data_IF_368143699956
#
_entry.id   IF_368143699956
#
_cell.length_a   1.000
_cell.length_b   1.000
_cell.length_c   1.000
_cell.angle_alpha   90.00
_cell.angle_beta   90.00
_cell.angle_gamma   90.00
#
_symmetry.space_group_name_H-M   'P 1'
#
loop_
_entity.id
_entity.type
_entity.pdbx_description
1 polymer ?
#
# COMPACT_ATOMS: atom_id res chain seq x y z
N UNK A 1 56.60 -53.16 -1.71
CA UNK A 1 55.57 -52.80 -2.70
C UNK A 1 55.34 -51.61 -1.54
N UNK A 2 55.71 -50.27 -1.91
CA UNK A 2 55.25 -49.10 -0.77
C UNK A 2 55.14 -48.10 -1.76
N UNK A 3 54.27 -47.27 -1.18
CA UNK A 3 53.43 -47.02 -1.83
C UNK A 3 52.95 -45.22 -0.70
N UNK A 4 53.76 -44.48 -0.75
CA UNK A 4 53.02 -42.88 -0.09
C UNK A 4 52.97 -42.30 -1.63
N UNK A 5 51.79 -41.72 -1.79
CA UNK A 5 51.60 -40.42 -2.84
C UNK A 5 51.27 -39.60 -1.66
N UNK A 6 51.88 -38.80 -1.26
CA UNK A 6 51.90 -37.16 -1.33
C UNK A 6 51.55 -36.67 -2.53
N UNK A 7 50.62 -36.05 -2.52
CA UNK A 7 50.09 -34.67 -3.70
C UNK A 7 49.58 -33.49 -3.39
N UNK A 8 50.57 -32.51 -3.20
CA UNK A 8 49.55 -31.10 -3.32
C UNK A 8 48.63 -30.47 -4.14
N UNK A 9 47.88 -29.97 -4.27
CA UNK A 9 47.89 -28.94 -5.28
C UNK A 9 48.05 -27.72 -4.65
N UNK A 10 49.14 -26.53 -5.04
CA UNK A 10 49.62 -25.47 -5.69
C UNK A 10 48.58 -24.50 -5.13
N UNK A 11 48.47 -23.34 -4.10
CA UNK A 11 48.17 -22.22 -4.38
C UNK A 11 48.98 -21.14 -5.47
N UNK A 12 48.46 -20.81 -6.50
CA UNK A 12 48.37 -19.99 -7.19
C UNK A 12 47.77 -19.31 -8.50
N UNK A 13 47.18 -18.48 -8.43
CA UNK A 13 46.18 -16.87 -9.27
C UNK A 13 45.48 -17.61 -10.40
N UNK A 14 44.28 -17.56 -10.23
CA UNK A 14 43.65 -16.39 -11.50
C UNK A 14 42.85 -15.49 -10.71
N UNK A 15 42.86 -14.47 -10.94
CA UNK A 15 41.73 -13.29 -10.81
C UNK A 15 41.80 -12.73 -11.74
N UNK A 16 40.21 -13.67 -12.17
CA UNK A 16 39.76 -12.81 -13.31
C UNK A 16 37.73 -12.62 -12.42
N UNK A 17 37.71 -11.16 -12.10
CA UNK A 17 36.60 -10.55 -11.57
C UNK A 17 35.53 -11.23 -12.39
N UNK A 18 34.32 -11.67 -12.10
CA UNK A 18 32.96 -12.29 -12.45
C UNK A 18 32.37 -12.03 -11.32
N UNK A 19 31.53 -11.00 -11.15
CA UNK A 19 30.37 -10.29 -10.14
C UNK A 19 29.42 -11.29 -10.02
N UNK A 20 29.65 -12.17 -9.45
CA UNK A 20 28.46 -12.98 -9.49
C UNK A 20 27.56 -12.15 -8.89
N UNK A 21 25.98 -12.14 -9.56
CA UNK A 21 24.95 -11.80 -9.27
C UNK A 21 24.21 -12.77 -8.35
N UNK A 22 24.11 -12.62 -6.54
CA UNK A 22 23.87 -12.71 -5.70
C UNK A 22 22.20 -13.05 -6.30
N UNK A 23 21.33 -13.98 -6.12
CA UNK A 23 19.90 -14.00 -6.08
C UNK A 23 19.30 -13.28 -5.08
N UNK A 24 18.62 -12.06 -5.41
CA UNK A 24 17.33 -11.06 -4.59
C UNK A 24 16.75 -12.29 -4.30
N UNK A 25 17.37 -12.20 -2.52
CA UNK A 25 16.13 -13.18 -1.85
C UNK A 25 15.91 -12.29 -0.24
N UNK A 26 15.50 -11.20 -0.70
CA UNK A 26 14.96 -10.35 0.37
C UNK A 26 14.08 -9.44 0.12
N UNK A 27 13.41 -9.40 -0.95
CA UNK A 27 12.03 -8.26 -1.29
C UNK A 27 11.04 -8.95 -0.91
N UNK A 28 10.71 -9.95 -0.98
CA UNK A 28 9.24 -10.53 -0.59
C UNK A 28 8.21 -10.62 0.90
N UNK A 29 9.45 -10.60 1.61
CA UNK A 29 8.93 -10.07 2.80
C UNK A 29 8.25 -9.07 3.36
N UNK A 30 9.24 -7.81 3.03
CA UNK A 30 8.90 -6.57 3.01
C UNK A 30 7.72 -5.88 2.67
N UNK A 31 7.47 -6.31 1.17
CA UNK A 31 5.94 -6.41 0.51
C UNK A 31 5.06 -6.84 1.07
N UNK A 32 5.11 -8.06 1.77
CA UNK A 32 4.26 -8.77 2.15
C UNK A 32 3.51 -8.20 3.58
N UNK A 33 4.64 -7.36 3.94
CA UNK A 33 4.25 -6.46 5.13
C UNK A 33 3.79 -5.03 4.81
N UNK A 34 4.17 -4.83 3.85
CA UNK A 34 3.59 -3.56 3.30
C UNK A 34 1.54 -3.61 2.79
N UNK A 35 1.59 -5.03 2.18
CA UNK A 35 0.25 -5.44 1.79
C UNK A 35 -1.19 -5.91 2.94
N UNK A 36 -0.28 -6.09 4.18
CA UNK A 36 -0.90 -6.58 5.53
C UNK A 36 -1.33 -5.65 6.12
N UNK A 37 -0.47 -4.37 5.63
CA UNK A 37 -0.50 -3.20 6.59
C UNK A 37 -1.37 -2.38 5.78
N UNK A 38 -1.87 -2.32 4.39
CA UNK A 38 -2.52 -1.93 3.47
C UNK A 38 -3.85 -2.23 3.65
N UNK A 39 -4.13 -3.64 3.74
CA UNK A 39 -5.42 -4.75 4.15
C UNK A 39 -5.79 -4.12 5.33
N UNK A 40 -4.96 -4.01 6.40
CA UNK A 40 -5.52 -3.07 8.08
C UNK A 40 -6.00 -1.99 7.99
N UNK A 41 -5.39 -0.54 6.86
CA UNK A 41 -5.83 0.63 6.68
C UNK A 41 -7.17 0.35 5.37
N UNK A 42 -7.12 -0.21 5.19
CA UNK A 42 -8.68 -0.34 4.19
C UNK A 42 -10.22 -0.97 5.28
N UNK A 43 -8.86 -1.74 5.78
CA UNK A 43 -10.55 -1.88 6.88
C UNK A 43 -10.80 -1.22 7.75
N UNK A 44 -10.02 -0.82 8.45
CA UNK A 44 -10.16 0.52 9.30
C UNK A 44 -10.66 1.47 8.83
N UNK A 45 -10.59 1.86 7.42
CA UNK A 45 -11.24 3.11 6.97
C UNK A 45 -12.61 2.67 6.33
N UNK A 46 -13.27 1.08 5.91
CA UNK A 46 -14.16 0.05 5.73
C UNK A 46 -15.03 0.32 7.02
N UNK A 47 -14.57 0.39 8.42
CA UNK A 47 -15.21 0.16 9.49
C UNK A 47 -15.77 1.64 9.50
N UNK A 48 -14.97 2.59 9.53
CA UNK A 48 -15.32 4.11 9.60
C UNK A 48 -16.78 4.80 9.35
N UNK A 49 -16.48 4.46 7.70
CA UNK A 49 -17.98 4.25 6.82
C UNK A 49 -19.19 3.80 7.05
N UNK A 50 -18.85 2.47 8.02
CA UNK A 50 -20.66 1.75 8.21
C UNK A 50 -20.65 2.61 9.64
N UNK A 51 -22.26 2.75 9.91
CA UNK A 51 -23.03 2.77 10.65
C UNK A 51 -23.27 2.53 12.18
N UNK A 52 -23.39 3.07 12.98
CA UNK A 52 -23.53 4.71 13.10
C UNK A 52 -22.12 5.17 13.20
N UNK A 53 -22.39 6.10 12.80
CA UNK A 53 -21.38 7.37 12.45
C UNK A 53 -21.42 8.17 14.10
N UNK A 54 -19.81 7.87 15.01
CA UNK A 54 -20.58 8.32 16.64
C UNK A 54 -20.18 9.83 16.46
N UNK A 55 -19.15 10.63 15.73
CA UNK A 55 -18.62 11.55 15.58
C UNK A 55 -19.50 12.41 14.31
N UNK A 56 -20.10 12.13 14.38
CA UNK A 56 -20.67 12.56 12.74
C UNK A 56 -19.87 11.63 11.13
N UNK A 57 -21.16 11.73 10.25
CA UNK A 57 -20.28 11.18 8.81
C UNK A 57 -19.40 12.19 8.22
N UNK A 58 -19.52 13.66 8.27
CA UNK A 58 -18.09 13.97 8.01
C UNK A 58 -16.78 13.70 8.37
N UNK A 59 -17.17 13.42 9.70
CA UNK A 59 -15.85 12.53 10.62
C UNK A 59 -15.71 11.51 10.24
N UNK A 60 -16.59 10.50 9.84
CA UNK A 60 -16.49 8.73 9.87
C UNK A 60 -15.40 9.22 8.12
N UNK A 61 -15.86 9.97 7.16
CA UNK A 61 -15.53 10.18 5.72
C UNK A 61 -13.86 10.11 6.10
N UNK A 62 -13.64 11.85 6.69
CA UNK A 62 -12.29 12.03 6.86
C UNK A 62 -11.21 11.11 7.56
N UNK A 63 -12.09 10.56 8.11
CA UNK A 63 -11.14 9.54 8.86
C UNK A 63 -10.86 8.35 8.32
N UNK A 64 -11.85 7.97 7.50
CA UNK A 64 -11.55 6.89 6.02
C UNK A 64 -10.88 7.37 5.15
N UNK A 65 -10.55 8.82 4.67
CA UNK A 65 -9.61 9.16 4.27
C UNK A 65 -8.35 8.78 4.55
N UNK A 66 -7.99 9.71 6.10
CA UNK A 66 -6.58 9.13 6.53
C UNK A 66 -6.27 8.01 6.13
N UNK A 67 -6.89 6.60 7.02
CA UNK A 67 -6.76 5.39 6.84
C UNK A 67 -6.00 5.28 5.50
N UNK A 68 -7.05 5.77 4.24
CA UNK A 68 -6.66 5.30 2.77
C UNK A 68 -5.64 5.92 2.93
N UNK A 69 -5.16 6.76 2.48
CA UNK A 69 -3.66 7.80 2.73
C UNK A 69 -2.55 6.84 3.46
N UNK A 70 -2.92 6.40 4.74
CA UNK A 70 -1.68 5.63 5.31
C UNK A 70 -1.59 4.22 4.42
N UNK A 71 -2.27 3.76 3.94
CA UNK A 71 -2.52 2.27 3.45
C UNK A 71 -1.99 2.63 2.32
N UNK A 72 -1.70 3.55 1.26
CA UNK A 72 -1.28 3.48 -0.05
C UNK A 72 0.35 4.42 0.11
N UNK A 73 0.76 4.85 1.16
CA UNK A 73 2.36 5.99 1.79
C UNK A 73 2.90 4.93 1.32
N UNK A 74 3.22 3.10 1.06
CA UNK A 74 4.19 2.33 0.74
C UNK A 74 4.34 1.61 -0.86
N UNK A 75 3.15 1.82 -1.46
CA UNK A 75 2.57 1.61 -2.60
C UNK A 75 3.36 2.84 -4.11
N UNK A 76 4.66 2.15 -4.62
CA UNK A 76 4.10 2.59 -6.27
C UNK A 76 2.98 2.18 -7.17
N UNK A 77 2.43 3.43 -8.14
CA UNK A 77 1.38 3.09 -8.60
C UNK A 77 2.03 1.72 -9.49
N UNK A 78 3.03 1.11 -10.12
CA UNK A 78 3.20 -0.10 -10.64
C UNK A 78 2.99 -1.11 -10.15
N UNK A 79 2.91 -1.50 -9.02
CA UNK A 79 2.13 -2.29 -8.21
C UNK A 79 0.70 -2.79 -8.32
N UNK A 80 0.28 -1.80 -9.21
CA UNK A 80 -1.45 -2.31 -8.93
C UNK A 80 -1.65 -2.58 -10.24
N UNK A 81 -2.42 -3.52 -10.51
CA UNK A 81 -2.96 -3.96 -11.58
C UNK A 81 -4.00 -3.69 -12.38
N UNK A 82 -4.28 -3.79 -13.36
CA UNK A 82 -5.40 -2.78 -14.25
C UNK A 82 -7.07 -2.55 -13.25
N UNK A 83 -7.20 -3.31 -12.90
CA UNK A 83 -8.60 -3.45 -11.75
C UNK A 83 -8.21 -2.26 -10.69
N UNK A 84 -7.21 -2.62 -10.00
CA UNK A 84 -6.89 -1.99 -9.32
C UNK A 84 -6.15 -0.57 -9.24
N UNK A 85 -5.64 0.22 -10.19
CA UNK A 85 -5.69 1.13 -11.18
C UNK A 85 -6.89 1.88 -11.23
N UNK A 86 -7.92 1.59 -11.27
CA UNK A 86 -8.81 2.19 -11.46
C UNK A 86 -9.60 2.51 -10.34
N UNK A 87 -9.78 1.55 -9.29
CA UNK A 87 -10.18 2.04 -8.13
C UNK A 87 -9.41 2.91 -7.55
N UNK A 88 -7.79 3.00 -7.42
CA UNK A 88 -6.90 4.03 -7.01
C UNK A 88 -7.34 5.26 -7.13
N UNK A 89 -6.98 5.55 -8.85
CA UNK A 89 -7.53 6.76 -9.58
C UNK A 89 -9.07 7.28 -8.94
N UNK A 90 -9.84 6.19 -8.95
CA UNK A 90 -11.19 6.99 -8.38
C UNK A 90 -11.22 7.26 -6.82
N UNK A 91 -10.46 6.82 -5.84
CA UNK A 91 -10.40 7.11 -4.68
C UNK A 91 -9.33 8.39 -4.59
N UNK A 92 -8.25 9.06 -5.77
CA UNK A 92 -7.46 9.94 -5.79
C UNK A 92 -8.24 10.51 -5.78
N UNK A 93 -9.20 11.06 -7.00
CA UNK A 93 -10.30 11.94 -7.20
C UNK A 93 -11.35 12.41 -6.06
N UNK A 94 -11.92 11.26 -5.40
CA UNK A 94 -12.62 11.30 -4.15
C UNK A 94 -11.97 11.83 -3.16
N UNK A 95 -10.58 11.42 -2.67
CA UNK A 95 -9.90 12.46 -2.09
C UNK A 95 -8.93 13.78 -2.11
N UNK A 96 -9.19 14.06 -3.41
CA UNK A 96 -8.52 14.91 -3.88
C UNK A 96 -9.00 16.40 -3.16
N UNK A 97 -7.89 17.40 -2.15
CA UNK A 97 -7.69 18.16 -1.24
C UNK A 97 -7.65 19.95 -2.68
N UNK A 98 -7.22 19.45 -3.82
CA UNK A 98 -6.80 20.49 -4.36
C UNK A 98 -7.40 21.81 -5.07
N UNK A 99 -7.07 22.67 -4.69
CA UNK A 99 -8.52 24.12 -4.53
C UNK A 99 -8.98 24.38 -3.19
N UNK A 100 -8.93 23.30 -2.21
CA UNK A 100 -9.85 23.56 -1.12
C UNK A 100 -8.70 24.66 0.25
N UNK A 101 -9.92 25.03 0.58
CA UNK A 101 -8.98 26.23 2.01
C UNK A 101 -9.34 25.53 3.41
N UNK A 102 -8.73 25.81 4.07
CA UNK A 102 -9.25 25.25 5.58
C UNK A 102 -8.98 26.53 6.47
N UNK A 103 -9.73 27.60 6.08
CA UNK A 103 -9.44 29.18 6.90
C UNK A 103 -9.80 28.72 8.79
N UNK A 104 -10.13 27.47 9.10
CA UNK A 104 -10.53 27.34 10.10
C UNK A 104 -9.56 26.03 11.14
N UNK A 105 -8.33 25.40 10.46
CA UNK A 105 -7.62 25.13 10.85
C UNK A 105 -8.01 23.54 11.71
N UNK A 106 -9.25 22.83 10.62
CA UNK A 106 -9.99 22.02 10.81
C UNK A 106 -9.54 20.00 9.79
N UNK A 107 -8.72 20.82 9.25
CA UNK A 107 -7.66 19.32 8.35
C UNK A 107 -9.08 19.38 6.84
N UNK A 108 -8.01 19.50 6.30
CA UNK A 108 -8.56 19.53 4.42
C UNK A 108 -9.38 18.47 3.92
N UNK A 109 -9.34 16.87 4.72
CA UNK A 109 -9.84 16.13 4.28
C UNK A 109 -11.36 15.81 5.45
N UNK A 110 -11.68 16.81 6.10
CA UNK A 110 -12.79 17.19 6.80
C UNK A 110 -13.84 18.79 5.96
N UNK A 111 -13.00 19.01 5.70
CA UNK A 111 -13.49 20.15 3.97
C UNK A 111 -13.84 19.14 2.86
N UNK A 112 -13.31 18.19 2.76
CA UNK A 112 -13.34 17.86 1.72
C UNK A 112 -14.43 16.55 1.85
N UNK A 113 -14.67 16.30 2.97
CA UNK A 113 -16.15 15.06 3.19
C UNK A 113 -17.30 16.04 3.11
N UNK A 114 -16.92 17.15 3.96
CA UNK A 114 -18.45 18.29 4.03
C UNK A 114 -19.17 18.90 2.32
N UNK A 115 -18.28 18.21 1.16
CA UNK A 115 -18.35 18.88 -0.24
C UNK A 115 -18.47 17.49 -0.99
N UNK A 116 -18.72 16.11 -0.22
CA UNK A 116 -19.07 15.05 -1.19
C UNK A 116 -20.66 14.69 -1.07
N UNK A 117 -21.15 14.90 -2.10
CA UNK A 117 -22.37 14.27 -2.61
C UNK A 117 -22.51 12.97 -2.25
N UNK A 118 -24.05 12.47 -2.31
CA UNK A 118 -24.14 11.54 -1.14
C UNK A 118 -23.96 9.95 -2.72
N UNK A 119 -23.68 10.74 -3.77
CA UNK A 119 -23.04 9.40 -5.19
C UNK A 119 -21.63 9.47 -4.77
N UNK A 120 -20.95 10.62 -4.33
CA UNK A 120 -19.48 10.13 -4.17
C UNK A 120 -19.06 9.64 -3.31
N UNK A 121 -19.62 9.59 -1.65
CA UNK A 121 -20.01 8.60 -0.51
C UNK A 121 -20.35 7.37 -0.88
N UNK A 122 -21.02 6.78 -1.71
CA UNK A 122 -21.41 5.17 -2.09
C UNK A 122 -20.15 5.02 -2.88
N UNK A 123 -19.97 6.07 -3.71
CA UNK A 123 -18.38 5.55 -4.50
C UNK A 123 -17.45 5.13 -3.68
N UNK A 124 -17.14 6.31 -2.28
CA UNK A 124 -16.23 6.03 -2.08
C UNK A 124 -16.41 4.76 -1.28
N UNK A 125 -17.73 4.16 -0.45
CA UNK A 125 -17.60 3.01 0.27
C UNK A 125 -17.06 1.74 -0.91
N UNK A 126 -18.19 1.84 -1.93
CA UNK A 126 -17.71 0.17 -3.04
C UNK A 126 -16.35 0.87 -3.24
N UNK A 127 -15.72 1.80 -3.88
CA UNK A 127 -14.32 1.87 -3.87
C UNK A 127 -13.18 1.22 -2.86
N UNK A 128 -13.21 1.59 -1.68
CA UNK A 128 -12.54 1.24 -0.10
C UNK A 128 -13.16 -0.14 -0.14
N UNK A 129 -13.97 -0.79 -0.09
CA UNK A 129 -14.57 -2.08 -0.10
C UNK A 129 -13.55 -2.83 -1.04
N UNK A 130 -13.72 -2.56 -2.72
CA UNK A 130 -12.92 -3.62 -3.58
C UNK A 130 -11.77 -3.02 -3.30
N UNK A 131 -10.87 -2.06 -2.97
CA UNK A 131 -9.64 -1.90 -2.33
C UNK A 131 -9.45 -3.20 -1.11
N UNK A 132 -10.27 -2.85 -0.15
CA UNK A 132 -9.89 -3.74 1.02
C UNK A 132 -9.67 -4.96 0.50
N UNK A 133 -10.43 -5.51 0.13
CA UNK A 133 -10.91 -7.37 -0.74
C UNK A 133 -9.76 -7.40 -1.96
N UNK A 134 -9.10 -6.46 -2.59
CA UNK A 134 -7.72 -6.28 -3.36
C UNK A 134 -6.75 -6.95 -2.65
N UNK A 135 -6.34 -5.55 -1.84
CA UNK A 135 -5.34 -5.90 -0.49
C UNK A 135 -5.13 -6.75 0.23
N UNK A 136 -6.25 -7.45 0.23
CA UNK A 136 -6.19 -9.26 1.05
C UNK A 136 -5.52 -9.62 0.36
N UNK A 137 -6.31 -10.18 -0.77
CA UNK A 137 -6.06 -11.30 -1.63
C UNK A 137 -4.40 -10.86 -1.97
N UNK A 138 -3.94 -10.16 -1.88
CA UNK A 138 -2.78 -9.50 -2.57
C UNK A 138 -1.69 -9.77 -1.00
N UNK A 139 -2.43 -10.53 0.51
CA UNK A 139 -1.52 -10.52 1.42
C UNK A 139 -1.30 -12.02 1.43
N UNK A 140 -2.45 -12.63 0.70
CA UNK A 140 -2.64 -14.44 0.95
C UNK A 140 -1.86 -14.88 0.09
#
# INVERSE_FOLDING_TARGET
MSGHSSSSPGWRESLKWGIGVLPDMQSDQGENMSFSYAAEKFASARSALMLPHPNGEDQSIATAFFECRQGLDRFDRSQFDESSSVWIRQLDQLMSTDGLEDPYRQGLFLVKARKLSVDDQIQLSTVVDELQFWFRRMND
#
